data_IF_202738344403
#
_entry.id   IF_202738344403
#
_cell.length_a   1.000
_cell.length_b   1.000
_cell.length_c   1.000
_cell.angle_alpha   90.00
_cell.angle_beta   90.00
_cell.angle_gamma   90.00
#
_symmetry.space_group_name_H-M   'P 1'
#
loop_
_entity.id
_entity.type
_entity.pdbx_description
1 polymer ?
#
# COMPACT_ATOMS: atom_id res chain seq x y z
N UNK A 1 -28.93 -29.81 -65.28
CA UNK A 1 -27.61 -29.86 -64.79
C UNK A 1 -26.20 -29.56 -65.25
N UNK A 2 -25.83 -28.14 -64.73
CA UNK A 2 -24.55 -27.86 -65.79
C UNK A 2 -23.78 -28.10 -64.30
N UNK A 3 -22.73 -28.77 -65.07
CA UNK A 3 -21.45 -28.96 -64.14
C UNK A 3 -20.69 -27.62 -63.73
N UNK A 4 -20.05 -27.20 -62.50
CA UNK A 4 -19.32 -26.11 -62.23
C UNK A 4 -17.96 -26.86 -62.51
N UNK A 5 -17.40 -26.51 -63.70
CA UNK A 5 -15.43 -26.37 -63.68
C UNK A 5 -14.55 -26.28 -62.38
N UNK A 6 -14.13 -26.97 -62.21
CA UNK A 6 -13.09 -26.92 -60.69
C UNK A 6 -12.07 -26.09 -61.32
N UNK A 7 -11.96 -24.77 -60.70
CA UNK A 7 -10.49 -24.27 -60.33
C UNK A 7 -10.16 -24.72 -59.43
N UNK A 8 -8.65 -25.06 -59.81
CA UNK A 8 -7.49 -25.53 -59.28
C UNK A 8 -6.46 -24.51 -58.47
N UNK A 9 -6.98 -25.02 -56.90
CA UNK A 9 -6.16 -24.24 -55.89
C UNK A 9 -5.02 -24.89 -55.34
N UNK A 10 -3.93 -23.49 -56.04
CA UNK A 10 -2.68 -24.11 -55.62
C UNK A 10 -2.11 -23.68 -54.04
N UNK A 11 -2.09 -24.35 -53.42
CA UNK A 11 -1.77 -24.42 -51.93
C UNK A 11 -0.26 -23.79 -51.57
N UNK A 12 -0.64 -22.12 -51.50
CA UNK A 12 0.42 -21.65 -50.85
C UNK A 12 1.15 -22.15 -49.99
N UNK A 13 2.66 -22.35 -49.42
CA UNK A 13 2.82 -22.91 -48.18
C UNK A 13 2.93 -21.82 -47.28
N UNK A 14 2.87 -22.29 -45.80
CA UNK A 14 3.00 -21.53 -44.52
C UNK A 14 3.87 -20.79 -44.55
N UNK A 15 5.62 -20.70 -44.89
CA UNK A 15 6.31 -20.05 -45.01
C UNK A 15 6.32 -19.07 -46.01
N UNK A 16 5.58 -19.40 -47.25
CA UNK A 16 5.35 -18.20 -48.14
C UNK A 16 4.41 -17.31 -47.91
N UNK A 17 3.31 -17.55 -47.29
CA UNK A 17 2.25 -16.44 -46.27
C UNK A 17 2.62 -15.59 -45.47
N UNK A 18 3.90 -16.36 -44.44
CA UNK A 18 4.54 -15.73 -43.49
C UNK A 18 5.72 -14.93 -43.99
N UNK A 19 6.25 -14.50 -45.56
CA UNK A 19 6.97 -13.95 -46.02
C UNK A 19 6.45 -12.88 -47.03
N UNK A 20 4.88 -13.04 -47.46
CA UNK A 20 4.27 -12.26 -47.36
C UNK A 20 3.76 -10.77 -46.90
N UNK A 21 3.28 -11.77 -46.19
CA UNK A 21 2.62 -10.98 -44.71
C UNK A 21 3.63 -9.77 -43.83
N UNK A 22 5.02 -10.75 -43.96
CA UNK A 22 5.81 -9.83 -43.09
C UNK A 22 6.71 -8.63 -43.86
N UNK A 23 6.31 -8.85 -45.22
CA UNK A 23 6.96 -8.21 -46.39
C UNK A 23 5.77 -6.39 -46.33
N UNK A 24 4.62 -7.48 -46.46
CA UNK A 24 3.59 -6.64 -46.80
C UNK A 24 3.17 -5.80 -45.21
N UNK A 25 3.39 -5.76 -44.33
CA UNK A 25 3.17 -5.36 -42.82
C UNK A 25 3.87 -4.21 -43.07
N UNK A 26 5.95 -4.60 -43.11
CA UNK A 26 6.40 -3.38 -42.98
C UNK A 26 6.32 -2.46 -44.42
N UNK A 27 6.24 -3.15 -45.59
CA UNK A 27 5.97 -1.80 -46.67
C UNK A 27 4.64 -0.76 -46.38
N UNK A 28 3.24 -1.39 -45.64
CA UNK A 28 2.21 -0.65 -45.31
C UNK A 28 2.23 0.33 -43.69
N UNK A 29 3.05 -0.28 -43.29
CA UNK A 29 3.50 0.47 -42.05
C UNK A 29 4.37 1.85 -42.24
N UNK A 30 5.16 1.86 -43.18
CA UNK A 30 6.51 2.50 -43.25
C UNK A 30 5.72 3.84 -44.63
N UNK A 31 5.22 3.30 -45.29
CA UNK A 31 3.60 4.41 -46.12
C UNK A 31 2.86 4.79 -44.90
N UNK A 32 2.23 4.33 -44.72
CA UNK A 32 0.96 5.25 -43.23
C UNK A 32 2.22 6.03 -42.52
N UNK A 33 3.04 5.77 -41.98
CA UNK A 33 4.65 6.84 -41.21
C UNK A 33 4.98 7.97 -42.00
N UNK A 34 5.13 7.65 -43.20
CA UNK A 34 5.93 8.34 -43.96
C UNK A 34 4.86 9.29 -44.74
N UNK A 35 3.57 9.17 -45.07
CA UNK A 35 2.34 10.06 -45.38
C UNK A 35 2.11 11.15 -44.28
N UNK A 36 2.46 10.70 -43.44
CA UNK A 36 2.05 11.57 -42.24
C UNK A 36 3.21 12.59 -41.44
N UNK A 37 2.91 13.44 -42.37
CA UNK A 37 3.46 14.81 -41.74
C UNK A 37 3.13 15.43 -40.31
N UNK A 38 3.89 16.17 -39.34
CA UNK A 38 3.70 16.39 -38.07
C UNK A 38 2.91 17.93 -38.74
N UNK A 39 1.80 18.18 -38.03
CA UNK A 39 0.89 19.01 -37.76
C UNK A 39 1.83 20.79 -37.81
N UNK A 40 2.14 21.80 -38.67
CA UNK A 40 3.16 23.05 -38.27
C UNK A 40 1.77 23.59 -38.21
N UNK A 41 1.84 24.10 -36.48
CA UNK A 41 0.96 24.97 -35.87
C UNK A 41 1.16 25.04 -34.64
N UNK A 42 2.39 25.32 -34.19
CA UNK A 42 2.34 25.64 -32.59
C UNK A 42 3.50 26.49 -32.22
N UNK A 43 4.10 27.18 -33.41
CA UNK A 43 5.17 28.35 -33.01
C UNK A 43 4.74 29.39 -34.27
N UNK A 44 3.29 30.46 -33.96
CA UNK A 44 3.50 31.67 -34.67
C UNK A 44 2.28 32.44 -33.88
N UNK A 45 2.11 32.55 -32.28
CA UNK A 45 1.43 33.97 -32.20
C UNK A 45 2.23 34.93 -31.17
N UNK A 46 3.54 35.19 -31.42
CA UNK A 46 4.06 36.25 -30.87
C UNK A 46 3.65 37.00 -31.69
N UNK A 47 3.13 38.96 -31.28
CA UNK A 47 3.30 39.64 -32.50
C UNK A 47 2.20 39.79 -33.43
N UNK A 48 0.79 40.11 -32.15
CA UNK A 48 -0.28 40.97 -32.95
C UNK A 48 -0.29 42.35 -31.67
N UNK A 49 0.41 43.56 -32.41
CA UNK A 49 -0.06 44.75 -31.28
C UNK A 49 -1.06 45.41 -31.93
N UNK A 50 -1.81 45.16 -30.40
CA UNK A 50 -3.05 45.70 -30.72
C UNK A 50 -2.91 46.81 -29.91
N UNK A 51 -2.63 48.22 -30.09
CA UNK A 51 -2.83 49.70 -29.58
C UNK A 51 -3.93 49.35 -29.16
N UNK A 52 -4.08 49.22 -27.79
CA UNK A 52 -5.32 49.63 -27.19
C UNK A 52 -4.99 50.49 -25.97
N UNK A 53 -5.32 51.80 -26.04
CA UNK A 53 -5.22 52.95 -25.27
C UNK A 53 -5.80 52.75 -24.57
N UNK A 54 -5.59 52.21 -22.77
CA UNK A 54 -6.52 51.71 -21.51
C UNK A 54 -5.51 52.53 -20.79
N UNK A 55 -6.04 53.71 -20.24
CA UNK A 55 -5.86 54.82 -19.11
C UNK A 55 -5.05 53.58 -18.23
N UNK A 56 -3.99 54.58 -17.48
CA UNK A 56 -3.22 53.27 -16.62
C UNK A 56 -4.14 54.31 -15.15
N UNK A 57 -4.42 53.30 -14.15
CA UNK A 57 -4.39 53.72 -13.06
C UNK A 57 -3.62 52.93 -12.44
N UNK A 58 -2.53 53.83 -11.90
CA UNK A 58 -1.30 53.06 -10.99
C UNK A 58 -1.78 52.56 -9.75
N UNK A 59 -1.44 50.65 -9.70
CA UNK A 59 -1.93 50.18 -8.23
C UNK A 59 -0.59 49.41 -8.23
N UNK A 60 0.22 49.84 -7.19
CA UNK A 60 1.09 49.62 -7.06
C UNK A 60 1.95 48.02 -7.08
N UNK A 61 3.52 47.62 -7.63
CA UNK A 61 3.76 45.89 -7.89
C UNK A 61 3.62 45.23 -6.48
N UNK A 62 2.37 44.71 -5.96
CA UNK A 62 2.29 43.35 -5.05
C UNK A 62 3.56 42.24 -4.94
N UNK A 63 4.62 42.46 -4.37
CA UNK A 63 5.57 41.38 -4.29
C UNK A 63 4.97 40.12 -5.23
N UNK A 64 5.73 39.70 -5.91
CA UNK A 64 5.55 38.14 -6.11
C UNK A 64 6.63 37.66 -4.81
N UNK A 65 5.89 37.30 -4.66
CA UNK A 65 5.87 35.89 -3.17
C UNK A 65 6.48 34.86 -3.93
N UNK A 66 7.61 34.81 -4.46
CA UNK A 66 8.03 33.18 -4.51
C UNK A 66 8.08 32.50 -3.36
N UNK A 67 7.05 31.75 -3.03
CA UNK A 67 6.76 30.72 -2.35
C UNK A 67 8.15 30.02 -2.00
N UNK A 68 8.98 30.10 -0.82
CA UNK A 68 10.02 29.49 -0.53
C UNK A 68 9.67 27.73 -0.41
N UNK A 69 10.34 27.00 -1.42
CA UNK A 69 10.19 25.36 -1.40
C UNK A 69 9.61 25.13 0.28
N UNK A 70 8.67 24.97 0.43
CA UNK A 70 7.96 24.44 1.86
C UNK A 70 9.04 23.90 2.61
N UNK A 71 9.76 23.97 3.43
CA UNK A 71 10.54 23.37 4.51
C UNK A 71 10.15 22.06 4.50
N UNK A 72 11.25 21.25 4.25
CA UNK A 72 11.03 19.77 4.39
C UNK A 72 10.26 19.29 5.78
N UNK A 73 9.17 19.42 6.22
CA UNK A 73 8.77 19.31 7.54
C UNK A 73 10.04 18.38 7.97
N UNK A 74 10.58 18.83 9.82
CA UNK A 74 11.29 17.68 9.98
C UNK A 74 10.52 16.46 10.27
N UNK A 75 11.25 15.39 9.76
CA UNK A 75 10.99 13.70 9.63
C UNK A 75 10.38 13.53 10.95
N UNK A 76 8.85 13.38 11.41
CA UNK A 76 8.49 13.45 12.39
C UNK A 76 8.99 11.87 13.28
N UNK A 77 10.51 11.58 13.37
CA UNK A 77 10.50 10.65 13.74
C UNK A 77 10.59 10.76 15.41
N UNK A 78 10.92 8.97 15.21
CA UNK A 78 10.11 8.68 17.10
C UNK A 78 11.55 8.70 17.66
N UNK A 79 11.94 9.09 18.17
CA UNK A 79 13.52 8.97 19.20
C UNK A 79 13.26 8.61 19.49
N UNK A 80 12.47 8.69 21.03
CA UNK A 80 12.01 7.30 22.11
C UNK A 80 11.66 6.88 22.41
N UNK A 81 10.97 5.92 22.94
CA UNK A 81 9.95 4.99 23.33
C UNK A 81 8.94 5.28 23.84
N UNK A 82 7.84 5.39 22.85
CA UNK A 82 6.31 5.86 23.88
C UNK A 82 5.62 5.29 23.95
N UNK A 83 5.18 4.71 25.07
CA UNK A 83 3.76 3.77 25.64
C UNK A 83 2.56 4.50 25.24
N UNK A 84 1.85 3.29 24.25
CA UNK A 84 0.50 3.75 24.82
C UNK A 84 -0.07 4.22 22.95
N UNK A 85 0.76 5.04 22.56
CA UNK A 85 1.15 5.27 21.31
C UNK A 85 0.64 4.75 19.94
N UNK A 86 -0.43 4.32 18.66
CA UNK A 86 -0.77 3.81 18.16
C UNK A 86 -0.15 4.35 16.94
N UNK A 87 0.02 3.80 15.74
CA UNK A 87 0.14 4.35 14.08
C UNK A 87 -0.90 5.06 13.03
N UNK A 88 -1.14 5.75 13.13
CA UNK A 88 -2.19 6.50 12.60
C UNK A 88 -1.69 7.06 10.77
N UNK A 89 -2.30 6.59 9.83
CA UNK A 89 -1.81 6.73 8.39
C UNK A 89 -2.84 7.81 7.54
N UNK A 90 -1.88 8.66 7.47
CA UNK A 90 -2.50 9.84 6.41
C UNK A 90 -2.57 8.57 4.98
N UNK A 91 -3.73 8.06 4.39
CA UNK A 91 -3.49 7.41 3.21
C UNK A 91 -3.52 8.57 2.18
N UNK A 92 -3.75 9.69 2.01
CA UNK A 92 -3.70 10.97 1.13
C UNK A 92 -1.86 10.84 0.86
N UNK A 93 -1.25 10.68 1.72
CA UNK A 93 0.44 10.70 1.52
C UNK A 93 1.07 9.39 1.58
N UNK A 94 0.08 8.71 0.86
CA UNK A 94 0.70 7.32 1.18
C UNK A 94 0.74 6.57 -0.71
N UNK A 95 1.89 6.83 -0.97
CA UNK A 95 2.15 5.75 -2.27
C UNK A 95 2.36 4.79 -2.52
N UNK A 96 2.71 4.30 -1.95
CA UNK A 96 2.93 2.12 -2.17
C UNK A 96 3.94 2.15 -1.94
N UNK A 97 5.25 3.05 -2.04
CA UNK A 97 6.65 2.54 -1.98
C UNK A 97 6.99 0.99 -1.48
N UNK A 98 6.19 0.84 -0.24
CA UNK A 98 6.78 -0.16 0.61
C UNK A 98 7.99 -0.41 1.28
N UNK A 99 8.27 0.63 1.40
CA UNK A 99 9.80 1.05 2.40
C UNK A 99 9.25 0.57 4.02
N UNK A 100 8.10 1.11 4.11
CA UNK A 100 7.42 0.57 5.80
C UNK A 100 7.64 -1.21 6.05
N UNK A 101 7.91 -1.92 4.82
CA UNK A 101 7.35 -3.40 4.76
C UNK A 101 9.18 -3.58 4.95
N UNK A 102 9.53 -3.50 3.87
CA UNK A 102 11.20 -3.85 3.85
C UNK A 102 11.86 -3.00 5.16
N UNK A 103 12.02 -2.06 5.91
CA UNK A 103 12.27 -1.53 7.23
C UNK A 103 11.70 -2.57 8.29
N UNK A 104 10.58 -2.95 7.71
CA UNK A 104 9.96 -3.99 9.24
C UNK A 104 10.23 -5.30 8.88
N UNK A 105 10.67 -5.75 7.79
CA UNK A 105 11.21 -7.12 7.45
C UNK A 105 12.43 -7.35 7.93
N UNK A 106 13.57 -6.11 7.93
CA UNK A 106 14.64 -6.24 8.07
C UNK A 106 14.86 -6.62 9.12
N UNK A 107 14.21 -5.75 10.29
CA UNK A 107 14.09 -5.68 11.68
C UNK A 107 13.77 -7.07 12.64
N UNK A 108 12.92 -7.87 11.91
CA UNK A 108 12.34 -8.63 12.32
C UNK A 108 12.45 -10.54 11.70
N UNK A 109 13.34 -10.16 10.49
CA UNK A 109 13.76 -11.66 9.97
C UNK A 109 15.40 -11.88 10.71
N UNK A 110 15.81 -13.21 10.97
CA UNK A 110 16.76 -13.74 11.34
C UNK A 110 18.00 -13.06 10.76
N UNK A 111 18.92 -12.55 11.61
CA UNK A 111 20.68 -11.85 11.24
C UNK A 111 21.32 -12.83 10.16
N UNK A 112 20.81 -13.99 9.78
CA UNK A 112 21.66 -14.83 8.69
C UNK A 112 20.73 -14.80 7.83
N UNK A 113 20.05 -14.47 7.53
CA UNK A 113 19.05 -14.28 6.13
C UNK A 113 19.75 -13.67 4.92
N UNK A 114 19.81 -14.18 3.91
CA UNK A 114 20.80 -13.80 2.52
C UNK A 114 19.55 -12.59 2.00
N UNK A 115 19.72 -11.74 2.30
CA UNK A 115 19.25 -10.81 1.24
C UNK A 115 17.67 -10.04 2.63
N UNK A 116 16.49 -9.69 2.17
CA UNK A 116 15.71 -9.57 2.83
C UNK A 116 14.27 -9.99 2.32
N UNK A 117 13.46 -11.04 3.61
CA UNK A 117 12.19 -11.31 3.01
C UNK A 117 10.90 -10.77 3.34
N UNK A 118 10.22 -9.98 2.69
CA UNK A 118 9.08 -9.53 3.02
C UNK A 118 8.26 -9.83 3.98
N UNK A 119 8.06 -11.26 3.35
CA UNK A 119 7.45 -11.91 4.62
C UNK A 119 7.28 -11.87 6.24
N UNK A 120 8.92 -11.90 6.66
CA UNK A 120 9.04 -11.16 7.90
C UNK A 120 8.04 -9.68 8.15
N UNK A 121 7.62 -8.49 7.61
CA UNK A 121 7.13 -7.38 8.07
C UNK A 121 5.57 -8.18 8.46
N UNK A 122 5.39 -6.88 9.74
CA UNK A 122 4.31 -7.08 9.89
C UNK A 122 3.57 -6.04 9.80
N UNK A 123 3.77 -5.25 8.80
CA UNK A 123 2.95 -4.70 7.92
C UNK A 123 2.99 -4.88 6.50
N UNK A 124 1.98 -4.81 5.82
CA UNK A 124 1.85 -5.02 4.32
C UNK A 124 1.29 -3.67 3.62
N UNK A 125 1.33 -3.42 2.06
CA UNK A 125 1.15 -2.40 1.44
C UNK A 125 -0.10 -3.35 0.43
N UNK A 126 -0.98 -3.18 0.78
CA UNK A 126 -2.40 -3.38 -0.27
C UNK A 126 -2.40 -2.24 -1.67
N UNK A 127 -1.96 -2.75 -3.03
CA UNK A 127 -2.38 -2.01 -3.99
C UNK A 127 -3.83 -2.50 -4.40
N UNK A 128 -4.44 -1.44 -4.84
CA UNK A 128 -6.02 -1.33 -5.84
C UNK A 128 -5.64 -0.61 -6.86
N UNK A 129 -6.65 -0.73 -7.66
CA UNK A 129 -6.34 0.83 -8.42
C UNK A 129 -6.66 1.44 -7.95
N UNK A 130 -5.46 2.52 -8.46
CA UNK A 130 -5.03 4.14 -8.36
C UNK A 130 -5.26 4.27 -6.59
N UNK A 131 -5.19 3.26 -6.01
CA UNK A 131 -5.02 3.48 -4.17
C UNK A 131 -4.31 2.22 -3.45
N UNK A 132 -3.30 3.23 -2.90
CA UNK A 132 -2.81 1.95 -2.16
C UNK A 132 -2.20 2.57 -0.72
N UNK A 133 -2.32 1.70 0.12
CA UNK A 133 -2.31 1.49 1.69
C UNK A 133 -1.49 0.29 2.59
N UNK A 134 -1.16 0.88 3.48
CA UNK A 134 -0.64 -0.40 4.38
C UNK A 134 -1.51 -0.91 5.66
N UNK A 135 -1.78 -1.84 5.57
CA UNK A 135 -2.61 -2.22 6.80
C UNK A 135 -1.68 -3.14 7.84
N UNK A 136 -1.83 -3.15 9.00
CA UNK A 136 -1.03 -3.58 10.13
C UNK A 136 -2.22 -3.91 10.95
N UNK A 137 -1.65 -4.29 12.21
CA UNK A 137 -2.21 -4.67 13.45
C UNK A 137 -2.88 -3.25 14.13
N UNK A 138 -4.05 -3.25 13.59
CA UNK A 138 -4.69 -1.77 14.72
C UNK A 138 -4.84 -1.69 16.21
N UNK A 139 -4.19 -2.71 16.69
CA UNK A 139 -4.06 -2.74 18.39
C UNK A 139 -5.48 -2.47 18.57
N UNK A 140 -6.80 -2.69 18.03
CA UNK A 140 -8.18 -3.25 18.61
C UNK A 140 -8.28 -4.00 19.83
N UNK A 141 -8.78 -3.21 20.98
CA UNK A 141 -9.51 -3.96 22.22
C UNK A 141 -10.83 -4.23 21.96
N UNK A 142 -10.99 -5.22 22.91
CA UNK A 142 -12.23 -5.72 23.00
C UNK A 142 -13.44 -4.77 23.76
N UNK A 143 -14.66 -4.19 23.93
CA UNK A 143 -15.67 -3.20 24.71
C UNK A 143 -15.90 -4.20 26.27
N UNK A 144 -15.71 -3.54 27.58
CA UNK A 144 -16.07 -4.20 28.26
C UNK A 144 -17.44 -4.52 28.69
N UNK A 145 -18.26 -2.97 28.07
CA UNK A 145 -19.71 -3.19 28.18
C UNK A 145 -20.51 -4.33 27.07
N UNK A 146 -19.86 -4.52 26.11
CA UNK A 146 -20.18 -5.52 25.12
C UNK A 146 -20.42 -7.12 24.97
N UNK A 147 -18.95 -7.09 25.11
CA UNK A 147 -17.89 -8.36 25.04
C UNK A 147 -17.43 -8.87 26.29
N UNK A 148 -17.19 -8.56 27.14
CA UNK A 148 -17.31 -9.05 28.90
C UNK A 148 -15.69 -8.53 29.00
N UNK A 149 -14.89 -7.98 28.26
CA UNK A 149 -13.42 -8.20 28.04
C UNK A 149 -12.96 -7.12 27.47
N UNK A 150 -11.54 -6.23 28.21
CA UNK A 150 -10.98 -5.37 27.55
C UNK A 150 -10.08 -6.05 26.48
N UNK A 151 -10.05 -7.51 26.13
CA UNK A 151 -8.61 -7.72 25.76
C UNK A 151 -9.00 -7.99 24.38
N UNK A 152 -7.53 -7.81 23.46
CA UNK A 152 -7.84 -7.99 22.23
C UNK A 152 -8.26 -8.91 21.65
N UNK A 153 -9.27 -9.05 20.40
CA UNK A 153 -9.97 -10.10 20.28
C UNK A 153 -9.32 -11.20 19.77
N UNK A 154 -8.01 -10.88 18.72
CA UNK A 154 -6.86 -11.95 18.96
C UNK A 154 -6.36 -12.54 20.32
N UNK A 155 -6.26 -12.17 21.13
CA UNK A 155 -5.64 -12.50 22.58
C UNK A 155 -6.84 -13.40 23.23
N UNK A 156 -8.10 -13.45 22.96
CA UNK A 156 -9.31 -13.55 23.71
C UNK A 156 -9.35 -15.40 23.02
N UNK A 157 -9.17 -15.10 21.84
CA UNK A 157 -10.05 -16.73 20.87
C UNK A 157 -8.48 -17.26 20.93
N UNK A 158 -7.25 -16.89 21.15
CA UNK A 158 -6.24 -18.01 20.96
C UNK A 158 -6.02 -19.28 22.30
N UNK A 159 -6.39 -20.78 21.67
CA UNK A 159 -6.55 -21.32 23.00
C UNK A 159 -5.30 -21.69 23.50
N UNK A 160 -4.11 -21.19 23.71
CA UNK A 160 -2.64 -21.70 23.74
C UNK A 160 -2.04 -20.43 24.30
N UNK A 161 -2.94 -19.28 24.60
CA UNK A 161 -2.48 -17.77 25.14
C UNK A 161 -1.10 -17.69 24.64
N UNK A 162 -0.52 -17.88 23.60
CA UNK A 162 0.51 -17.45 22.63
C UNK A 162 0.32 -16.29 22.30
N UNK A 163 -0.45 -15.62 21.96
CA UNK A 163 -0.91 -13.81 21.85
C UNK A 163 -0.99 -13.02 23.66
N UNK A 164 -0.08 -12.41 23.72
CA UNK A 164 0.06 -11.88 24.68
C UNK A 164 0.15 -10.15 25.10
N UNK A 165 -0.39 -9.31 25.29
CA UNK A 165 0.01 -7.93 25.47
C UNK A 165 1.26 -8.24 26.64
N UNK A 166 2.38 -7.22 26.22
CA UNK A 166 3.46 -7.64 27.03
C UNK A 166 3.91 -6.27 27.87
N UNK A 167 4.08 -6.53 28.89
CA UNK A 167 4.07 -5.13 29.62
C UNK A 167 5.20 -4.56 29.93
N UNK A 168 6.66 -5.34 29.74
CA UNK A 168 7.70 -4.98 30.60
C UNK A 168 8.81 -5.23 28.91
N UNK A 169 9.52 -4.58 28.53
CA UNK A 169 10.75 -5.13 27.49
C UNK A 169 11.40 -6.41 27.49
N UNK A 170 10.69 -7.19 26.64
CA UNK A 170 11.25 -8.74 26.31
C UNK A 170 12.86 -8.40 25.22
N UNK A 171 12.52 -7.75 24.31
CA UNK A 171 13.42 -7.22 23.35
C UNK A 171 13.30 -5.93 22.86
N UNK A 172 14.96 -4.91 23.60
CA UNK A 172 14.58 -3.67 23.29
C UNK A 172 13.99 -3.46 21.71
N UNK A 173 13.66 -2.36 21.45
CA UNK A 173 13.13 -2.00 20.23
C UNK A 173 12.61 -2.87 18.98
N UNK A 174 11.73 -4.08 19.65
CA UNK A 174 11.32 -4.87 19.04
C UNK A 174 9.93 -5.07 20.26
N UNK A 175 10.08 -5.79 21.09
CA UNK A 175 9.33 -6.84 22.09
C UNK A 175 8.81 -6.01 23.18
N UNK A 176 7.77 -5.51 23.74
CA UNK A 176 7.62 -5.46 25.05
C UNK A 176 6.77 -3.69 25.10
N UNK A 177 6.80 -2.76 26.31
CA UNK A 177 6.57 -1.50 26.75
C UNK A 177 5.09 -1.41 26.39
N UNK A 178 4.09 -2.54 26.96
CA UNK A 178 2.60 -2.78 26.43
C UNK A 178 2.37 -2.61 25.53
N UNK A 179 3.01 -3.16 24.61
CA UNK A 179 2.47 -3.87 22.87
C UNK A 179 2.02 -5.39 22.95
N UNK A 180 1.41 -5.63 21.66
CA UNK A 180 0.83 -7.20 21.61
C UNK A 180 2.15 -7.95 21.29
N UNK A 181 2.61 -9.17 21.76
CA UNK A 181 3.39 -10.16 20.84
C UNK A 181 2.90 -11.53 21.33
N UNK A 182 3.44 -12.46 19.99
CA UNK A 182 3.33 -13.83 19.75
C UNK A 182 4.65 -14.77 20.56
N UNK A 183 4.16 -15.53 21.51
CA UNK A 183 5.15 -16.30 21.90
C UNK A 183 4.81 -17.38 21.06
N UNK A 184 6.20 -17.36 20.10
CA UNK A 184 6.56 -18.61 19.14
C UNK A 184 6.88 -20.16 19.41
N UNK A 185 7.38 -19.87 21.02
CA UNK A 185 7.36 -21.35 21.43
C UNK A 185 6.21 -21.75 21.47
N UNK A 186 4.73 -21.37 21.91
CA UNK A 186 3.91 -21.92 22.22
C UNK A 186 2.44 -21.69 21.48
N UNK A 187 2.88 -20.94 20.37
CA UNK A 187 2.09 -20.52 18.81
C UNK A 187 1.42 -21.93 18.15
N UNK A 188 1.72 -23.35 18.58
CA UNK A 188 0.96 -23.81 17.16
C UNK A 188 0.88 -24.20 15.87
N UNK A 189 0.76 -22.82 15.31
CA UNK A 189 0.92 -22.71 13.89
C UNK A 189 -0.21 -22.43 13.01
N UNK A 190 -0.23 -21.60 11.58
CA UNK A 190 -1.47 -21.50 10.95
C UNK A 190 -2.28 -22.69 10.35
N UNK A 191 -1.43 -23.86 10.48
CA UNK A 191 -1.78 -25.33 9.81
C UNK A 191 -2.59 -26.21 10.61
N UNK A 192 -1.90 -25.69 11.97
CA UNK A 192 -2.92 -26.35 13.60
C UNK A 192 -4.34 -25.37 13.54
N UNK A 193 -4.21 -24.29 13.89
CA UNK A 193 -4.88 -23.17 14.73
C UNK A 193 -5.61 -22.10 14.09
N UNK A 194 -5.04 -21.01 13.47
CA UNK A 194 -5.31 -20.15 12.41
C UNK A 194 -6.56 -18.86 13.25
N UNK A 195 -6.86 -19.80 14.47
CA UNK A 195 -8.24 -18.32 15.29
C UNK A 195 -7.71 -17.16 15.00
N UNK A 196 -6.85 -16.76 15.70
CA UNK A 196 -6.04 -15.47 15.61
C UNK A 196 -6.35 -14.69 13.95
N UNK A 197 -5.96 -15.64 12.98
CA UNK A 197 -6.07 -14.82 11.69
C UNK A 197 -7.54 -14.80 11.22
N UNK A 198 -8.25 -15.57 11.42
CA UNK A 198 -9.77 -15.39 11.05
C UNK A 198 -10.61 -14.61 12.06
N UNK A 199 -10.21 -14.09 13.43
CA UNK A 199 -10.55 -12.72 13.91
C UNK A 199 -10.13 -11.54 13.37
N UNK A 200 -9.32 -11.79 13.46
CA UNK A 200 -8.57 -10.63 12.83
C UNK A 200 -8.94 -10.02 11.16
N UNK A 201 -8.73 -10.74 10.56
CA UNK A 201 -8.86 -10.22 9.25
C UNK A 201 -10.24 -10.52 9.05
N UNK A 202 -11.29 -11.55 9.14
CA UNK A 202 -12.19 -11.56 8.56
C UNK A 202 -13.37 -11.03 9.42
N UNK A 203 -13.27 -10.45 10.68
CA UNK A 203 -14.40 -10.19 11.84
C UNK A 203 -13.93 -8.38 12.01
N UNK A 204 -12.92 -8.36 12.05
CA UNK A 204 -11.95 -7.03 12.16
C UNK A 204 -11.66 -5.82 11.53
N UNK A 205 -10.80 -6.83 10.36
CA UNK A 205 -9.97 -6.36 9.13
C UNK A 205 -8.78 -5.98 9.54
N UNK A 206 -8.46 -6.32 10.88
CA UNK A 206 -7.11 -5.94 11.18
C UNK A 206 -5.65 -7.04 10.92
N UNK A 207 -4.74 -6.78 10.76
CA UNK A 207 -3.19 -7.50 10.51
C UNK A 207 -2.88 -8.45 11.62
N UNK A 208 -2.82 -9.67 11.33
CA UNK A 208 -2.28 -10.73 11.66
C UNK A 208 -1.16 -11.36 10.69
N UNK A 209 0.09 -11.06 11.00
CA UNK A 209 0.51 -12.13 9.90
C UNK A 209 1.41 -12.89 9.97
N UNK A 210 1.91 -14.47 9.32
CA UNK A 210 2.48 -15.22 9.79
C UNK A 210 3.69 -15.56 9.08
N UNK A 211 4.92 -15.85 9.84
CA UNK A 211 6.19 -15.77 8.90
C UNK A 211 6.34 -17.30 8.37
N UNK A 212 7.49 -17.28 7.56
CA UNK A 212 7.74 -18.36 7.07
C UNK A 212 7.95 -19.63 8.02
N UNK A 213 8.12 -20.59 7.30
CA UNK A 213 8.08 -21.84 8.04
C UNK A 213 9.49 -21.75 9.45
N UNK A 214 9.42 -22.03 10.46
CA UNK A 214 10.31 -21.95 11.37
C UNK A 214 11.30 -23.35 11.12
N UNK A 215 12.35 -23.82 11.47
CA UNK A 215 12.92 -25.34 11.88
C UNK A 215 12.04 -26.51 12.09
N UNK A 216 10.91 -26.07 12.45
CA UNK A 216 9.85 -26.93 12.52
C UNK A 216 8.98 -27.30 11.75
N UNK A 217 9.05 -26.29 10.30
CA UNK A 217 8.06 -26.26 9.23
C UNK A 217 6.95 -25.49 9.66
N UNK A 218 6.57 -25.18 10.73
CA UNK A 218 5.61 -24.66 11.72
C UNK A 218 5.38 -23.02 11.18
N UNK A 219 4.36 -22.28 10.34
CA UNK A 219 4.31 -20.85 10.03
C UNK A 219 3.67 -19.93 11.19
N UNK A 220 4.68 -19.53 12.31
CA UNK A 220 3.99 -18.97 13.50
C UNK A 220 3.46 -17.71 13.07
N UNK A 221 2.38 -17.28 13.87
CA UNK A 221 1.87 -15.89 13.77
C UNK A 221 2.71 -15.03 14.31
N UNK A 222 2.55 -13.26 13.66
CA UNK A 222 3.43 -12.54 13.89
C UNK A 222 2.08 -11.23 14.16
N UNK A 223 2.41 -10.34 14.91
CA UNK A 223 1.74 -9.33 15.19
C UNK A 223 2.57 -8.17 15.08
N UNK A 224 2.23 -7.05 14.84
CA UNK A 224 2.90 -5.73 15.24
C UNK A 224 3.39 -5.32 16.41
N UNK A 225 4.39 -5.17 16.79
CA UNK A 225 4.62 -4.93 18.60
C UNK A 225 5.16 -3.57 18.57
N UNK A 226 4.73 -2.70 17.28
CA UNK A 226 4.98 -1.34 17.31
C UNK A 226 6.38 -1.16 17.61
N UNK A 227 7.45 -1.77 17.82
CA UNK A 227 8.78 -1.70 18.09
C UNK A 227 9.31 -1.48 19.44
N UNK A 228 8.58 -2.08 20.27
CA UNK A 228 8.40 -1.48 22.18
C UNK A 228 8.32 -0.17 21.81
N UNK A 229 7.62 0.51 21.11
CA UNK A 229 7.43 2.28 21.09
C UNK A 229 7.92 2.62 20.01
N UNK A 230 8.64 2.57 19.28
CA UNK A 230 9.90 3.44 18.54
C UNK A 230 9.85 2.10 17.25
N UNK A 231 8.57 2.59 16.47
CA UNK A 231 8.19 2.09 14.91
C UNK A 231 8.71 2.52 14.05
N UNK A 232 10.05 1.77 13.43
CA UNK A 232 10.91 1.94 12.14
C UNK A 232 10.48 2.57 11.08
N UNK A 233 8.86 1.94 11.04
CA UNK A 233 8.37 2.15 9.68
C UNK A 233 7.49 3.35 9.73
N UNK A 234 7.42 3.95 10.77
CA UNK A 234 6.93 5.32 10.78
C UNK A 234 8.11 6.09 10.04
N UNK A 235 9.79 5.85 10.67
CA UNK A 235 11.05 6.76 10.76
C UNK A 235 11.56 5.95 9.17
N UNK A 236 11.01 5.46 8.64
CA UNK A 236 11.61 5.20 7.45
C UNK A 236 10.59 5.55 5.82
N UNK A 237 9.29 6.13 6.57
CA UNK A 237 8.15 6.66 5.60
C UNK A 237 8.91 8.13 5.29
N UNK A 238 9.50 8.20 3.90
CA UNK A 238 9.66 9.31 2.98
C UNK A 238 8.62 10.73 3.38
N UNK A 239 7.33 9.97 2.60
CA UNK A 239 6.27 10.74 2.59
C UNK A 239 5.33 11.16 4.27
N UNK A 240 6.16 10.34 5.29
CA UNK A 240 5.57 10.63 6.58
C UNK A 240 3.85 9.80 6.64
N UNK A 241 3.64 9.49 6.05
CA UNK A 241 2.42 8.81 5.71
C UNK A 241 1.59 8.45 6.85
N UNK A 242 2.67 7.35 7.92
CA UNK A 242 2.60 6.72 8.93
C UNK A 242 3.14 7.86 9.86
N UNK A 243 2.22 8.05 10.99
CA UNK A 243 2.32 9.22 12.02
C UNK A 243 2.34 7.89 13.39
N UNK A 244 3.06 8.60 14.63
CA UNK A 244 2.51 7.54 15.83
C UNK A 244 2.51 8.61 16.71
N UNK A 245 1.27 8.09 17.19
CA UNK A 245 0.28 9.47 17.94
C UNK A 245 -0.39 8.63 19.02
N UNK A 246 -0.96 9.06 20.01
CA UNK A 246 -2.06 8.72 20.86
C UNK A 246 -3.17 8.29 20.78
N UNK A 247 -3.52 7.15 20.56
CA UNK A 247 -4.95 6.88 20.43
C UNK A 247 -5.82 7.19 20.39
N UNK A 248 -6.65 8.37 19.39
CA UNK A 248 -8.36 8.82 19.89
C UNK A 248 -9.31 8.07 19.54
N UNK A 249 -9.65 6.59 19.12
CA UNK A 249 -10.15 5.86 18.84
C UNK A 249 -9.75 4.49 19.90
N UNK A 250 -10.77 4.03 20.03
CA UNK A 250 -10.21 2.48 19.79
C UNK A 250 -9.62 1.75 18.63
N UNK A 251 -8.58 1.12 17.92
CA UNK A 251 -8.23 0.42 17.04
C UNK A 251 -8.90 -0.42 15.92
N UNK A 252 -10.78 -0.32 16.68
CA UNK A 252 -11.35 -0.80 15.42
C UNK A 252 -12.15 -0.36 14.52
N UNK A 253 -12.27 1.29 15.02
CA UNK A 253 -12.73 2.38 14.18
C UNK A 253 -12.03 2.41 13.04
N UNK A 254 -10.31 2.08 12.90
CA UNK A 254 -9.54 2.09 12.05
C UNK A 254 -9.48 0.54 11.19
N UNK A 255 -9.84 -0.47 11.31
CA UNK A 255 -9.90 -1.65 11.26
C UNK A 255 -11.17 -1.94 10.01
N UNK A 256 -10.59 -2.66 8.66
CA UNK A 256 -10.98 -2.50 7.62
C UNK A 256 -10.64 -3.52 7.13
N UNK A 257 -11.62 -4.35 5.94
CA UNK A 257 -11.05 -5.41 5.29
C UNK A 257 -10.18 -4.92 4.20
N UNK A 258 -8.96 -5.14 3.39
CA UNK A 258 -8.60 -4.30 2.70
C UNK A 258 -9.44 -3.98 1.09
N UNK A 259 -10.33 -4.66 0.86
CA UNK A 259 -11.40 -4.52 -0.46
C UNK A 259 -12.13 -2.98 -0.33
N UNK A 260 -12.93 -3.37 1.47
CA UNK A 260 -13.81 -2.15 2.25
C UNK A 260 -12.66 -0.75 1.95
N UNK A 261 -11.64 -0.75 2.53
CA UNK A 261 -10.90 0.05 2.82
C UNK A 261 -10.94 0.47 1.50
N UNK A 262 -10.18 0.00 0.17
CA UNK A 262 -9.64 0.45 -0.84
C UNK A 262 -10.98 1.27 -1.63
N UNK A 263 -12.08 0.66 -1.16
CA UNK A 263 -13.51 0.94 -1.74
C UNK A 263 -13.81 2.56 -1.27
N UNK A 264 -13.82 2.51 0.23
CA UNK A 264 -13.65 4.16 0.87
C UNK A 264 -12.76 4.69 0.68
N UNK A 265 -11.21 4.60 0.47
CA UNK A 265 -10.66 5.69 0.15
C UNK A 265 -10.66 5.84 -1.36
N UNK A 266 -11.20 5.16 -1.85
CA UNK A 266 -11.66 5.47 -3.69
C UNK A 266 -12.85 6.49 -4.05
N UNK A 267 -13.29 6.38 -2.89
CA UNK A 267 -14.48 7.23 -3.00
C UNK A 267 -14.13 8.40 -2.21
N UNK A 268 -13.32 7.88 -1.52
CA UNK A 268 -13.24 9.96 -1.11
C UNK A 268 -12.44 10.32 -1.45
N UNK A 269 -11.44 9.86 -2.09
CA UNK A 269 -10.53 10.30 -3.05
C UNK A 269 -11.07 11.09 -3.70
N UNK A 270 -11.65 10.24 -4.66
CA UNK A 270 -12.69 10.70 -6.18
C UNK A 270 -13.81 11.19 -5.97
N UNK A 271 -14.12 11.98 -4.91
CA UNK A 271 -15.42 12.34 -4.40
C UNK A 271 -16.86 11.58 -4.73
N UNK A 272 -16.63 10.39 -5.25
CA UNK A 272 -18.12 9.46 -5.78
C UNK A 272 -18.96 9.20 -4.55
N UNK A 273 -20.09 9.97 -4.92
CA UNK A 273 -21.42 9.23 -4.38
C UNK A 273 -21.66 7.90 -4.42
N UNK A 274 -22.02 7.80 -3.24
CA UNK A 274 -22.68 6.23 -3.22
C UNK A 274 -23.64 5.92 -4.29
N UNK A 275 -23.57 5.49 -4.87
CA UNK A 275 -24.93 5.20 -6.10
C UNK A 275 -25.45 3.78 -5.47
N UNK A 276 -26.68 4.03 -4.75
CA UNK A 276 -27.29 3.20 -4.05
C UNK A 276 -28.25 2.77 -4.94
N UNK A 277 -27.87 1.41 -5.29
CA UNK A 277 -28.84 0.84 -6.36
C UNK A 277 -29.91 -0.13 -5.11
#
# INVERSE_FOLDING_TARGET
METIKENKSGSVGRRAFLGIAVVGGLAVGFLAGWLSKPAEGVVSTITSTVTSTVTSTATQPGATVTAAPEAIVPLRRVTEPKQGYHKVIDYQRCTGCRICEFTCALKYQPENFPGVNLEYARIRVHKYPYISFPMFCRYCTLEEWVEGTSKAPCEYVCPTGALQTVKDVKEPGKVGNGYRWVDPAICSGLDNCGRCLEICEEQFGSGIFFAPPDEKGIKRAMVCTMCAGMPECVNACPEQAIRFEPPQQNGRYYAYRPRELAELLYRKFYHLEKVVK
#
